data_IF_995381985942
#
_entry.id   IF_995381985942
#
_cell.length_a   1.000
_cell.length_b   1.000
_cell.length_c   1.000
_cell.angle_alpha   90.00
_cell.angle_beta   90.00
_cell.angle_gamma   90.00
#
_symmetry.space_group_name_H-M   'P 1'
#
loop_
_entity.id
_entity.type
_entity.pdbx_description
1 polymer ?
#
# COMPACT_ATOMS: atom_id res chain seq x y z
N UNK A 1 -44.91 48.63 27.29
CA UNK A 1 -43.99 49.15 25.93
C UNK A 1 -43.26 48.80 25.49
N UNK A 2 -42.38 48.15 24.85
CA UNK A 2 -40.64 48.22 24.16
C UNK A 2 -39.72 47.87 25.48
N UNK A 3 -38.70 46.95 25.68
CA UNK A 3 -38.14 46.51 24.51
C UNK A 3 -37.06 47.05 24.06
N UNK A 4 -35.83 46.59 24.07
CA UNK A 4 -34.66 47.22 23.73
C UNK A 4 -34.00 47.78 24.85
N UNK A 5 -32.36 47.18 25.55
CA UNK A 5 -31.34 46.57 24.29
C UNK A 5 -30.68 45.43 25.21
N UNK A 6 -31.38 44.23 26.12
CA UNK A 6 -30.25 42.87 25.83
C UNK A 6 -29.51 42.84 24.55
N UNK A 7 -28.48 43.74 24.33
CA UNK A 7 -27.15 43.49 23.38
C UNK A 7 -26.33 44.34 23.49
N UNK A 8 -25.43 43.07 24.86
CA UNK A 8 -24.32 44.01 25.23
C UNK A 8 -23.38 43.01 26.54
N UNK A 9 -24.09 41.40 26.48
CA UNK A 9 -23.55 41.10 27.38
C UNK A 9 -23.51 39.10 26.86
N UNK A 10 -24.06 39.04 24.99
CA UNK A 10 -23.78 38.03 24.47
C UNK A 10 -22.81 37.88 23.63
N UNK A 11 -21.80 38.41 24.03
CA UNK A 11 -20.46 38.15 22.80
C UNK A 11 -19.16 37.86 23.61
N UNK A 12 -19.28 37.14 24.71
CA UNK A 12 -17.96 36.53 25.21
C UNK A 12 -17.78 35.11 25.59
N UNK A 13 -19.31 34.08 25.39
CA UNK A 13 -18.63 32.79 25.47
C UNK A 13 -18.90 31.65 24.15
N UNK A 14 -19.05 32.69 23.12
CA UNK A 14 -19.14 31.75 21.81
C UNK A 14 -17.50 31.40 20.77
N UNK A 15 -16.65 31.33 21.75
CA UNK A 15 -15.85 30.94 21.36
C UNK A 15 -14.86 29.94 21.78
N UNK A 16 -14.98 29.38 23.12
CA UNK A 16 -14.92 28.16 23.80
C UNK A 16 -15.90 26.86 23.12
N UNK A 17 -16.89 27.24 22.93
CA UNK A 17 -17.56 25.69 23.05
C UNK A 17 -17.83 25.69 21.38
N UNK A 18 -17.56 26.29 20.07
CA UNK A 18 -16.75 25.96 19.28
C UNK A 18 -15.84 25.20 18.72
N UNK A 19 -14.66 25.58 19.95
CA UNK A 19 -13.48 25.03 20.35
C UNK A 19 -13.81 23.68 20.76
N UNK A 20 -14.39 23.87 21.50
CA UNK A 20 -14.85 22.29 22.04
C UNK A 20 -15.77 21.57 21.32
N UNK A 21 -16.72 21.74 20.52
CA UNK A 21 -17.14 21.36 19.64
C UNK A 21 -16.17 20.58 18.41
N UNK A 22 -15.60 20.80 18.14
CA UNK A 22 -14.09 20.55 17.36
C UNK A 22 -13.19 19.89 17.96
N UNK A 23 -13.26 19.96 19.18
CA UNK A 23 -12.48 18.88 19.80
C UNK A 23 -13.40 17.34 19.96
N UNK A 24 -14.71 17.72 20.37
CA UNK A 24 -15.58 16.10 20.24
C UNK A 24 -15.43 15.62 19.35
N UNK A 25 -15.74 16.71 18.19
CA UNK A 25 -16.18 15.78 16.64
C UNK A 25 -14.95 14.94 16.48
N UNK A 26 -13.72 14.56 17.30
CA UNK A 26 -12.19 14.13 17.20
C UNK A 26 -12.72 12.78 17.81
N UNK A 27 -13.56 12.89 18.82
CA UNK A 27 -13.69 11.43 19.66
C UNK A 27 -14.66 10.29 19.00
N UNK A 28 -14.81 10.34 17.88
CA UNK A 28 -15.86 9.74 17.65
C UNK A 28 -15.18 8.63 16.71
N UNK A 29 -13.74 8.22 16.93
CA UNK A 29 -13.24 6.57 16.54
C UNK A 29 -13.29 6.30 17.46
N UNK A 30 -14.47 5.19 18.03
CA UNK A 30 -14.15 3.96 18.52
C UNK A 30 -14.05 2.78 18.02
N UNK A 31 -12.72 2.42 17.00
CA UNK A 31 -12.68 0.81 17.26
C UNK A 31 -12.66 -0.06 18.27
N UNK A 32 -13.39 -1.15 18.33
CA UNK A 32 -13.11 -2.24 19.15
C UNK A 32 -11.84 -2.33 19.46
N UNK A 33 -10.95 -2.65 20.91
CA UNK A 33 -9.81 -2.86 20.90
C UNK A 33 -9.86 -4.47 20.03
N UNK A 34 -9.18 -4.60 19.33
CA UNK A 34 -8.92 -5.77 18.35
C UNK A 34 -7.49 -5.99 18.93
N UNK A 35 -7.47 -6.91 20.20
CA UNK A 35 -6.07 -7.90 19.99
C UNK A 35 -5.92 -8.58 18.83
N UNK A 36 -5.26 -7.76 18.09
CA UNK A 36 -4.33 -8.30 16.58
C UNK A 36 -3.05 -7.30 16.09
N UNK A 37 -1.92 -7.84 16.07
CA UNK A 37 -0.96 -7.06 15.73
C UNK A 37 -1.55 -6.71 14.20
N UNK A 38 -1.68 -5.66 13.99
CA UNK A 38 -2.07 -5.02 12.51
C UNK A 38 -0.62 -5.25 11.53
N UNK A 39 -0.15 -6.10 10.73
CA UNK A 39 0.74 -6.17 10.28
C UNK A 39 0.96 -4.89 8.83
N UNK A 40 1.57 -3.98 8.63
CA UNK A 40 1.82 -3.50 7.42
C UNK A 40 2.88 -4.38 6.25
N UNK A 41 1.93 -4.31 5.18
CA UNK A 41 2.90 -5.44 4.50
C UNK A 41 2.89 -4.67 3.21
N UNK A 42 4.36 -4.57 3.08
CA UNK A 42 5.28 -3.61 1.95
C UNK A 42 5.52 -4.56 1.08
N UNK A 43 4.84 -4.42 -0.35
CA UNK A 43 5.40 -4.84 -1.08
C UNK A 43 6.45 -4.38 -2.23
N UNK A 44 7.66 -4.60 -2.09
CA UNK A 44 8.49 -3.79 -3.05
C UNK A 44 9.11 -4.36 -4.20
N UNK A 45 9.81 -3.65 -5.27
CA UNK A 45 10.14 -3.79 -6.73
C UNK A 45 11.14 -2.79 -6.96
N UNK A 46 11.47 -2.53 -7.94
CA UNK A 46 12.13 -1.60 -8.93
C UNK A 46 11.66 -0.01 -8.54
N UNK A 47 10.56 -0.05 -9.75
CA UNK A 47 9.95 0.96 -9.89
C UNK A 47 8.77 1.52 -9.26
N UNK A 48 8.41 0.81 -8.22
CA UNK A 48 6.93 0.59 -8.06
C UNK A 48 5.52 0.37 -8.71
N UNK A 49 6.25 -0.17 -10.12
CA UNK A 49 4.91 0.23 -11.16
C UNK A 49 4.29 -1.04 -11.45
N UNK A 50 5.01 -2.64 -11.42
CA UNK A 50 4.80 -3.70 -12.10
C UNK A 50 4.76 -4.88 -11.10
N UNK A 51 5.33 -5.57 -10.77
CA UNK A 51 5.03 -6.52 -9.79
C UNK A 51 4.96 -6.83 -8.11
N UNK A 52 5.12 -5.42 -7.38
CA UNK A 52 4.75 -4.75 -6.11
C UNK A 52 2.79 -4.75 -6.47
N UNK A 53 2.53 -3.80 -7.63
CA UNK A 53 1.12 -3.18 -7.51
C UNK A 53 0.53 -4.25 -8.11
N UNK A 54 0.73 -5.60 -8.68
CA UNK A 54 0.03 -6.77 -8.49
C UNK A 54 0.22 -8.01 -7.38
N UNK A 55 1.00 -8.13 -6.83
CA UNK A 55 0.92 -8.58 -5.69
C UNK A 55 0.18 -8.11 -4.71
N UNK A 56 -0.28 -6.61 -4.08
CA UNK A 56 -0.76 -5.62 -3.57
C UNK A 56 -2.04 -6.21 -4.03
N UNK A 57 -2.65 -6.37 -5.24
CA UNK A 57 -3.81 -5.96 -5.79
C UNK A 57 -4.39 -7.77 -5.67
N UNK A 58 -3.45 -9.00 -5.82
CA UNK A 58 -3.62 -10.67 -5.21
C UNK A 58 -4.46 -10.60 -3.68
N UNK A 59 -3.06 -9.66 -2.99
CA UNK A 59 -3.20 -9.67 -1.75
C UNK A 59 -4.75 -8.74 -1.49
N UNK A 60 -5.19 -7.82 -1.65
CA UNK A 60 -6.62 -7.30 -1.31
C UNK A 60 -7.73 -7.95 -1.93
N UNK A 61 -7.67 -9.09 -3.13
CA UNK A 61 -8.72 -10.06 -3.76
C UNK A 61 -9.13 -9.20 -4.49
N UNK A 62 -8.50 -7.92 -5.05
CA UNK A 62 -9.09 -6.93 -6.29
C UNK A 62 -8.67 -7.57 -7.31
N UNK A 63 -7.44 -8.62 -7.75
CA UNK A 63 -7.29 -9.57 -8.46
C UNK A 63 -7.14 -10.96 -7.91
N UNK A 64 -8.03 -12.20 -9.00
CA UNK A 64 -8.20 -13.49 -8.38
C UNK A 64 -6.65 -14.28 -7.89
N UNK A 65 -7.09 -14.89 -6.60
CA UNK A 65 -5.38 -15.62 -6.54
C UNK A 65 -6.11 -16.92 -7.24
N UNK A 66 -6.99 -17.49 -7.74
CA UNK A 66 -7.32 -18.42 -8.42
C UNK A 66 -8.16 -17.99 -9.44
N UNK A 67 -7.84 -18.65 -10.67
CA UNK A 67 -8.83 -18.85 -11.86
C UNK A 67 -8.00 -17.87 -12.93
N UNK A 68 -8.62 -17.17 -14.22
CA UNK A 68 -8.04 -16.40 -14.96
C UNK A 68 -8.26 -15.11 -14.95
N UNK A 69 -6.58 -14.05 -15.13
CA UNK A 69 -6.18 -12.70 -15.13
C UNK A 69 -5.52 -12.67 -16.65
N UNK A 70 -6.34 -11.90 -17.61
CA UNK A 70 -6.34 -11.29 -18.65
C UNK A 70 -4.72 -10.17 -18.89
N UNK A 71 -4.57 -9.91 -19.62
CA UNK A 71 -3.44 -8.42 -19.85
C UNK A 71 -4.21 -7.19 -19.93
N UNK A 72 -5.30 -7.13 -20.53
CA UNK A 72 -6.00 -6.22 -20.09
C UNK A 72 -6.63 -5.61 -18.91
N UNK A 73 -6.87 -6.57 -18.44
CA UNK A 73 -7.53 -6.64 -16.87
C UNK A 73 -6.28 -5.89 -15.97
N UNK A 74 -4.81 -6.26 -15.89
CA UNK A 74 -3.60 -5.61 -15.75
C UNK A 74 -3.13 -4.78 -16.66
N UNK A 75 -3.60 -4.47 -17.23
CA UNK A 75 -2.85 -2.61 -18.29
C UNK A 75 -4.86 -1.35 -17.55
N UNK A 76 -5.48 -1.87 -17.17
CA UNK A 76 -6.58 -0.56 -16.82
C UNK A 76 -6.23 -0.74 -15.11
N UNK A 77 -5.44 -1.47 -14.41
CA UNK A 77 -5.11 -1.25 -12.89
C UNK A 77 -4.42 0.30 -13.03
N UNK A 78 -5.08 1.02 -11.96
CA UNK A 78 -4.36 2.75 -11.91
C UNK A 78 -2.56 2.64 -12.00
N UNK A 79 -2.86 1.75 -10.99
CA UNK A 79 -0.98 2.26 -10.41
C UNK A 79 -0.43 1.18 -11.50
N UNK A 80 -0.98 0.35 -12.39
CA UNK A 80 0.01 -0.23 -13.16
C UNK A 80 0.79 0.65 -13.99
N UNK A 81 2.40 0.52 -14.01
CA UNK A 81 3.05 1.08 -15.34
C UNK A 81 2.67 2.78 -14.62
N UNK A 82 2.37 2.96 -13.77
CA UNK A 82 1.75 4.73 -13.21
C UNK A 82 3.17 5.25 -12.85
N UNK A 83 3.53 4.44 -11.43
CA UNK A 83 5.20 4.87 -10.97
C UNK A 83 5.85 5.22 -11.97
N UNK A 84 6.63 7.07 -10.97
CA UNK A 84 7.67 7.65 -11.78
C UNK A 84 9.05 7.71 -10.87
N UNK A 85 9.86 7.97 -10.90
CA UNK A 85 11.25 8.08 -10.19
C UNK A 85 11.04 9.11 -8.82
N UNK A 86 10.48 9.97 -9.22
CA UNK A 86 10.24 11.00 -7.81
C UNK A 86 9.10 10.31 -6.82
N UNK A 87 8.67 8.89 -7.49
CA UNK A 87 7.98 8.12 -6.30
C UNK A 87 8.72 7.05 -5.86
N UNK A 88 10.03 6.87 -5.93
CA UNK A 88 11.24 6.06 -5.06
C UNK A 88 11.32 6.48 -3.98
N UNK A 89 11.35 5.54 -3.08
CA UNK A 89 11.49 5.77 -1.69
C UNK A 89 10.11 6.17 -0.79
N UNK A 90 9.46 6.21 -1.90
CA UNK A 90 7.75 6.17 -1.05
C UNK A 90 6.81 5.37 -0.97
N UNK A 91 6.40 4.84 0.16
CA UNK A 91 5.41 3.88 0.19
C UNK A 91 4.23 4.11 -0.12
N UNK A 92 3.08 3.41 -0.88
CA UNK A 92 1.90 3.59 -1.68
C UNK A 92 0.66 2.77 -1.11
N UNK A 93 0.35 3.43 0.19
CA UNK A 93 -1.46 2.73 1.12
C UNK A 93 -1.94 2.31 -0.66
N UNK A 94 -2.80 0.52 -0.40
CA UNK A 94 -3.35 0.47 -1.28
C UNK A 94 -4.77 -0.22 -0.53
N UNK A 95 -4.63 -0.21 0.50
CA UNK A 95 -5.98 -0.59 0.96
C UNK A 95 -5.63 -2.01 2.33
N UNK A 96 -6.80 -1.98 3.34
CA UNK A 96 -6.85 -3.41 4.48
C UNK A 96 -7.08 -4.48 3.37
N UNK A 97 -6.23 -5.54 3.94
CA UNK A 97 -6.98 -6.59 3.71
C UNK A 97 -8.14 -7.24 4.56
N UNK A 98 -8.31 -8.63 4.67
CA UNK A 98 -10.02 -8.68 5.06
C UNK A 98 -9.41 -9.07 6.51
N UNK A 99 -8.16 -9.34 6.83
CA UNK A 99 -7.70 -9.08 8.56
C UNK A 99 -7.26 -7.76 9.21
N UNK A 100 -7.92 -6.65 8.27
CA UNK A 100 -7.42 -5.41 8.90
C UNK A 100 -5.74 -5.01 8.80
N UNK A 101 -5.03 -6.10 8.02
CA UNK A 101 -3.45 -5.32 8.01
C UNK A 101 -3.52 -4.39 6.83
N UNK A 102 -2.41 -3.97 6.60
CA UNK A 102 -2.63 -2.69 5.40
C UNK A 102 -1.26 -3.05 4.75
N UNK A 103 -1.62 -2.43 3.21
CA UNK A 103 -0.90 -3.23 2.75
C UNK A 103 -0.43 -2.24 1.58
N UNK A 104 0.81 -2.19 1.35
CA UNK A 104 1.63 -1.30 0.73
C UNK A 104 2.18 -1.34 -0.31
N UNK A 105 2.89 -0.38 -1.87
CA UNK A 105 3.79 -0.71 -2.66
C UNK A 105 4.93 0.36 -2.33
N UNK A 106 6.28 -0.60 -3.00
CA UNK A 106 7.33 0.53 -2.74
C UNK A 106 8.37 0.38 -3.72
N UNK A 107 8.76 1.11 -4.21
CA UNK A 107 9.59 1.51 -5.46
C UNK A 107 11.29 1.80 -5.00
N UNK A 108 12.45 0.91 -4.89
CA UNK A 108 13.30 1.37 -4.49
C UNK A 108 15.19 0.97 -5.08
N UNK A 109 14.91 0.98 -6.80
CA UNK A 109 15.60 1.35 -7.52
C UNK A 109 16.38 -0.07 -7.76
N UNK A 110 17.78 0.16 -7.48
CA UNK A 110 18.72 -0.80 -7.15
C UNK A 110 19.34 -0.42 -6.00
N UNK A 111 18.96 0.47 -5.03
CA UNK A 111 19.12 0.39 -3.72
C UNK A 111 18.20 -0.59 -2.70
N UNK A 112 17.75 -1.65 -2.94
CA UNK A 112 16.72 -2.41 -2.07
C UNK A 112 17.36 -3.06 -0.98
N UNK A 113 18.32 -3.43 -0.79
CA UNK A 113 19.25 -3.92 -0.26
C UNK A 113 19.27 -2.70 1.31
N UNK A 114 19.87 -1.74 0.91
CA UNK A 114 20.03 -0.73 1.93
C UNK A 114 19.17 0.06 2.65
N UNK A 115 17.79 0.02 1.55
CA UNK A 115 16.66 0.78 2.00
C UNK A 115 15.96 -0.28 3.16
N UNK A 116 15.95 -1.46 2.07
CA UNK A 116 15.28 -2.50 3.45
C UNK A 116 16.11 -2.96 4.74
N UNK A 117 17.32 -2.68 4.63
CA UNK A 117 17.95 -2.94 6.11
C UNK A 117 17.65 -1.68 6.88
N UNK A 118 17.54 -0.11 6.16
CA UNK A 118 17.19 1.15 7.05
C UNK A 118 16.01 0.93 7.55
N UNK A 119 15.11 0.70 6.50
CA UNK A 119 13.85 0.45 7.50
C UNK A 119 13.21 -0.44 8.16
N UNK A 120 14.51 -1.87 8.44
CA UNK A 120 13.79 -3.23 9.37
C UNK A 120 15.10 -2.29 10.34
N UNK A 121 15.73 -1.48 10.42
CA UNK A 121 16.81 -0.71 11.78
C UNK A 121 16.05 -0.06 12.16
N UNK A 122 15.37 0.82 11.67
CA UNK A 122 14.62 1.91 12.01
C UNK A 122 13.25 1.01 13.02
N UNK A 123 12.45 0.03 12.27
CA UNK A 123 11.61 -0.12 12.98
C UNK A 123 11.84 -0.83 14.41
N UNK A 124 12.94 -1.64 14.17
CA UNK A 124 13.52 -1.97 15.46
C UNK A 124 13.59 -1.06 16.45
N UNK A 125 14.30 -0.21 16.23
CA UNK A 125 14.47 1.00 17.35
C UNK A 125 13.38 1.61 17.92
N UNK A 126 11.83 1.89 16.84
CA UNK A 126 10.84 2.37 17.37
C UNK A 126 10.22 1.27 18.22
N UNK A 127 10.54 -0.06 18.30
CA UNK A 127 9.92 -1.17 18.66
C UNK A 127 8.85 -1.85 17.72
N UNK A 128 8.95 -1.58 16.76
CA UNK A 128 7.66 -2.10 15.84
C UNK A 128 8.23 -2.80 14.51
N UNK A 129 9.19 -3.67 14.44
CA UNK A 129 9.48 -4.34 13.68
C UNK A 129 9.03 -5.93 13.59
N UNK A 130 8.44 -6.07 14.52
CA UNK A 130 6.99 -7.37 14.36
C UNK A 130 5.30 -6.71 13.64
N UNK A 131 5.92 -5.15 13.00
CA UNK A 131 4.54 -4.98 12.84
C UNK A 131 4.66 -4.28 11.43
N UNK A 132 6.09 -4.98 10.76
CA UNK A 132 6.40 -4.59 9.36
C UNK A 132 6.79 -5.61 8.35
N UNK A 133 6.19 -6.18 7.36
CA UNK A 133 6.62 -7.17 6.61
C UNK A 133 7.11 -6.37 5.12
N UNK A 134 8.35 -6.76 4.78
CA UNK A 134 8.68 -6.28 3.35
C UNK A 134 9.15 -7.62 2.48
N UNK A 135 8.40 -7.82 1.00
CA UNK A 135 8.30 -8.18 0.40
C UNK A 135 8.60 -8.29 -0.88
N UNK A 136 9.72 -8.90 -1.26
CA UNK A 136 10.63 -8.81 -2.37
C UNK A 136 9.48 -9.31 -3.72
N UNK A 137 9.29 -8.61 -4.28
CA UNK A 137 8.38 -9.32 -5.81
C UNK A 137 9.25 -9.12 -7.15
N UNK A 138 11.01 -8.96 -6.77
CA UNK A 138 11.78 -9.12 -7.99
C UNK A 138 11.91 -10.65 -8.15
N UNK A 139 11.92 -11.39 -6.86
CA UNK A 139 12.58 -12.79 -7.14
C UNK A 139 11.73 -13.18 -7.82
N UNK A 140 10.60 -13.03 -8.38
CA UNK A 140 9.12 -13.96 -8.50
C UNK A 140 9.05 -13.61 -10.11
N UNK A 141 9.79 -12.79 -10.65
CA UNK A 141 9.44 -11.86 -12.07
C UNK A 141 10.46 -12.48 -12.91
N UNK A 142 10.01 -12.83 -14.49
CA UNK A 142 10.89 -13.00 -15.44
C UNK A 142 11.78 -12.07 -16.42
N UNK A 143 12.55 -12.24 -16.70
CA UNK A 143 13.32 -11.06 -17.17
C UNK A 143 12.11 -10.27 -18.41
N UNK A 144 11.43 -10.75 -19.10
CA UNK A 144 10.22 -10.26 -19.76
C UNK A 144 9.43 -8.87 -19.08
N UNK A 145 9.11 -9.03 -17.96
CA UNK A 145 8.86 -8.22 -17.21
C UNK A 145 10.03 -7.04 -16.89
N UNK A 146 10.56 -7.24 -17.09
CA UNK A 146 11.98 -6.01 -16.21
C UNK A 146 12.27 -5.37 -18.23
N UNK A 147 12.14 -6.08 -18.68
CA UNK A 147 12.82 -5.87 -20.12
C UNK A 147 11.04 -4.96 -20.92
N UNK A 148 10.02 -4.83 -20.79
CA UNK A 148 9.06 -4.31 -20.60
C UNK A 148 8.57 -2.91 -20.31
N UNK A 149 9.41 -2.68 -18.22
CA UNK A 149 9.23 -2.34 -18.09
C UNK A 149 10.81 -0.82 -18.13
N UNK A 150 11.60 -1.42 -18.39
CA UNK A 150 12.17 -0.86 -18.90
C UNK A 150 12.26 0.25 -20.13
N UNK A 151 11.84 -0.66 -21.57
CA UNK A 151 11.18 0.20 -22.49
C UNK A 151 9.97 1.08 -22.07
N UNK A 152 9.28 0.76 -20.98
CA UNK A 152 8.25 1.69 -20.71
C UNK A 152 8.55 3.17 -20.03
N UNK A 153 9.63 2.57 -19.03
CA UNK A 153 10.41 3.80 -18.13
C UNK A 153 10.96 4.25 -18.51
N UNK A 154 12.36 3.93 -19.41
CA UNK A 154 13.39 4.38 -19.62
C UNK A 154 13.45 5.20 -20.67
N UNK A 155 12.72 4.39 -21.82
CA UNK A 155 12.94 4.58 -23.36
C UNK A 155 11.58 5.19 -23.53
N UNK A 156 10.89 5.59 -22.79
CA UNK A 156 8.77 6.10 -22.75
C UNK A 156 8.70 5.73 -23.78
N UNK A 157 8.50 4.72 -24.26
CA UNK A 157 7.87 3.88 -25.07
C UNK A 157 6.49 3.12 -24.61
N UNK A 158 5.92 4.03 -24.01
CA UNK A 158 4.91 3.20 -22.85
C UNK A 158 3.79 2.51 -23.91
N UNK A 159 3.42 3.18 -25.09
CA UNK A 159 2.61 1.60 -26.08
C UNK A 159 3.30 0.75 -26.42
N UNK A 160 4.39 0.43 -26.50
CA UNK A 160 5.10 -0.99 -26.42
C UNK A 160 5.41 -1.86 -24.85
N UNK A 161 5.82 -0.81 -24.11
CA UNK A 161 6.20 -0.95 -22.96
C UNK A 161 5.46 -1.56 -22.02
N UNK A 162 4.28 -1.20 -22.03
CA UNK A 162 3.15 -1.42 -21.24
C UNK A 162 2.37 -2.39 -21.30
N UNK A 163 2.07 -2.86 -22.52
CA UNK A 163 1.40 -4.59 -23.00
C UNK A 163 2.83 -5.64 -22.90
N UNK A 164 3.84 -5.59 -23.29
CA UNK A 164 4.75 -6.08 -22.80
C UNK A 164 5.07 -6.29 -21.42
N UNK A 165 5.31 -5.63 -20.34
CA UNK A 165 4.96 -5.58 -18.56
C UNK A 165 4.11 -6.91 -18.68
N UNK A 166 2.71 -6.09 -19.17
CA UNK A 166 1.58 -6.64 -18.73
C UNK A 166 1.79 -8.25 -19.37
N UNK A 167 2.06 -8.85 -20.13
CA UNK A 167 2.46 -9.97 -20.44
C UNK A 167 3.50 -10.71 -19.93
N UNK A 168 4.52 -9.87 -19.35
CA UNK A 168 5.89 -10.40 -18.36
C UNK A 168 4.83 -11.17 -17.04
N UNK A 169 3.96 -10.10 -16.93
CA UNK A 169 3.26 -10.36 -15.42
C UNK A 169 2.07 -11.41 -15.39
N UNK A 170 1.52 -11.87 -16.70
CA UNK A 170 0.66 -12.62 -16.84
C UNK A 170 1.70 -14.36 -16.82
N UNK A 171 2.99 -14.29 -17.55
CA UNK A 171 4.15 -15.52 -17.20
C UNK A 171 4.02 -15.73 -15.81
N UNK A 172 4.31 -14.57 -14.84
CA UNK A 172 4.34 -14.46 -13.31
C UNK A 172 3.92 -14.45 -12.75
N UNK A 173 2.71 -14.61 -12.88
CA UNK A 173 1.17 -14.74 -12.57
C UNK A 173 1.53 -15.83 -11.01
N UNK A 174 1.12 -17.49 -11.59
CA UNK A 174 1.66 -18.19 -10.99
C UNK A 174 2.54 -17.85 -9.55
N UNK A 175 3.65 -17.66 -9.84
CA UNK A 175 4.77 -17.30 -9.19
C UNK A 175 4.15 -16.33 -7.91
N UNK A 176 3.60 -15.34 -8.51
CA UNK A 176 3.30 -14.55 -7.93
C UNK A 176 1.98 -14.28 -6.77
N UNK A 177 0.95 -15.85 -7.61
CA UNK A 177 0.51 -15.79 -6.45
C UNK A 177 0.78 -16.61 -5.08
N UNK A 178 1.88 -17.76 -5.36
CA UNK A 178 1.85 -18.61 -4.63
C UNK A 178 3.22 -17.81 -3.28
N UNK A 179 3.58 -16.47 -4.02
CA UNK A 179 4.40 -15.47 -3.34
C UNK A 179 3.50 -14.71 -2.11
N UNK A 180 2.16 -14.20 -3.01
CA UNK A 180 0.69 -13.97 -2.05
C UNK A 180 0.45 -14.80 -0.72
N UNK A 181 0.07 -16.13 -1.39
CA UNK A 181 -0.57 -16.74 -0.46
C UNK A 181 0.67 -17.15 0.43
N UNK A 182 1.54 -17.27 0.30
CA UNK A 182 2.79 -17.65 1.43
C UNK A 182 3.11 -16.55 2.60
N UNK A 183 3.00 -15.08 1.95
CA UNK A 183 2.85 -14.10 2.65
C UNK A 183 1.75 -14.36 4.00
N UNK A 184 0.37 -14.23 3.52
CA UNK A 184 -0.84 -14.65 3.90
C UNK A 184 -0.26 -15.82 5.65
N UNK A 185 -0.04 -17.02 4.35
CA UNK A 185 0.01 -17.84 5.35
C UNK A 185 0.85 -17.51 6.75
N UNK A 186 1.91 -17.04 6.57
CA UNK A 186 3.07 -15.97 7.43
C UNK A 186 2.52 -15.04 8.62
N UNK A 187 1.96 -14.18 7.59
CA UNK A 187 1.21 -13.42 8.64
C UNK A 187 -0.11 -14.13 9.30
N UNK A 188 -0.94 -15.27 8.94
CA UNK A 188 -1.57 -15.75 9.99
C UNK A 188 -1.12 -16.56 11.32
N UNK A 189 0.55 -17.38 11.09
CA UNK A 189 1.12 -17.80 11.60
C UNK A 189 1.71 -16.98 12.91
N UNK A 190 1.57 -15.74 12.65
CA UNK A 190 2.38 -14.53 13.26
C UNK A 190 1.59 -14.45 14.59
N UNK A 191 0.12 -14.16 13.80
CA UNK A 191 -0.81 -13.61 15.19
C UNK A 191 -1.26 -14.55 15.54
N UNK A 192 -1.18 -16.17 15.41
CA UNK A 192 -1.02 -17.78 16.68
C UNK A 192 -0.22 -17.54 17.23
N UNK A 193 0.63 -16.48 17.29
CA UNK A 193 2.26 -16.73 18.25
C UNK A 193 3.17 -18.26 17.54
N UNK A 194 2.77 -18.74 16.79
CA UNK A 194 3.37 -19.78 16.34
C UNK A 194 4.89 -19.43 15.55
#
# INVERSE_FOLDING_TARGET
MKNTSIKEKEKKGLGLDLVLASIIQLEKWSPQFIRGCRVKVIYHCYGRAHSSVIAAHLHLGTLPIEGLVTKEQIMIIREFDLAEADDWGKPHFMGNDEEGNEVFILGLNSQTQICCRTIFSLACHLGIADQIMLVNTLTVIGMTTRIGGFLSKKMRLQWIGKPLAAQGIINSLPRLRNLVTEVKMQIQRKMKGE
#
